data_IF_879123822626
#
_entry.id   IF_879123822626
#
_cell.length_a   1.000
_cell.length_b   1.000
_cell.length_c   1.000
_cell.angle_alpha   90.00
_cell.angle_beta   90.00
_cell.angle_gamma   90.00
#
_symmetry.space_group_name_H-M   'P 1'
#
loop_
_entity.id
_entity.type
_entity.pdbx_description
1 polymer ?
#
# COMPACT_ATOMS: atom_id res chain seq x y z
N UNK A 1 31.69 2.87 -40.22
CA UNK A 1 31.07 2.01 -39.08
C UNK A 1 30.45 2.64 -37.73
N UNK A 2 29.79 3.94 -38.20
CA UNK A 2 29.36 4.96 -37.62
C UNK A 2 27.91 5.13 -37.16
N UNK A 3 27.57 4.18 -38.63
CA UNK A 3 25.79 4.32 -38.19
C UNK A 3 24.88 2.71 -37.44
N UNK A 4 26.10 2.34 -36.92
CA UNK A 4 25.32 0.84 -36.14
C UNK A 4 25.10 1.26 -34.66
N UNK A 5 25.67 2.39 -33.52
CA UNK A 5 25.51 2.19 -32.14
C UNK A 5 24.30 3.43 -32.32
N UNK A 6 22.86 3.66 -32.84
CA UNK A 6 22.24 4.72 -32.73
C UNK A 6 21.12 3.70 -32.86
N UNK A 7 21.22 2.10 -32.87
CA UNK A 7 20.10 1.08 -32.50
C UNK A 7 19.75 0.56 -31.19
N UNK A 8 20.83 0.40 -30.33
CA UNK A 8 21.07 -0.30 -29.24
C UNK A 8 20.29 0.79 -28.04
N UNK A 9 20.20 1.76 -28.32
CA UNK A 9 19.43 2.51 -27.19
C UNK A 9 18.04 2.62 -27.01
N UNK A 10 17.27 2.40 -27.78
CA UNK A 10 15.90 2.45 -27.91
C UNK A 10 15.48 0.99 -27.77
N UNK A 11 15.83 0.23 -27.27
CA UNK A 11 15.20 -1.19 -26.41
C UNK A 11 14.94 -0.76 -24.86
N UNK A 12 15.51 0.35 -24.77
CA UNK A 12 14.68 0.20 -22.93
C UNK A 12 13.22 1.08 -23.00
N UNK A 13 12.70 0.64 -24.43
CA UNK A 13 11.21 1.23 -23.94
C UNK A 13 10.25 0.04 -23.48
N UNK A 14 9.63 0.44 -22.74
CA UNK A 14 8.51 -0.57 -22.60
C UNK A 14 8.79 -1.92 -21.45
N UNK A 15 9.77 -1.91 -19.89
CA UNK A 15 8.85 -2.55 -19.16
C UNK A 15 7.72 -1.77 -18.52
N UNK A 16 6.75 -2.23 -17.94
CA UNK A 16 5.29 -2.40 -17.55
C UNK A 16 5.62 -1.66 -16.20
N UNK A 17 5.24 -0.15 -16.30
CA UNK A 17 5.31 0.89 -15.33
C UNK A 17 4.22 0.52 -14.34
N UNK A 18 3.77 -0.49 -14.41
CA UNK A 18 3.08 -1.15 -12.84
C UNK A 18 3.71 -1.27 -11.78
N UNK A 19 3.48 -0.41 -10.57
CA UNK A 19 4.33 -0.09 -9.60
C UNK A 19 3.61 -1.39 -8.92
N UNK A 20 4.22 -1.81 -8.62
CA UNK A 20 3.99 -3.18 -7.59
C UNK A 20 2.94 -2.91 -6.55
N UNK A 21 1.92 -4.02 -6.22
CA UNK A 21 0.99 -3.68 -5.16
C UNK A 21 1.30 -3.10 -4.11
N UNK A 22 2.24 -3.05 -3.59
CA UNK A 22 2.94 -2.83 -1.98
C UNK A 22 3.17 -1.30 -1.78
N UNK A 23 4.08 -0.95 -3.65
CA UNK A 23 3.84 0.35 -3.47
C UNK A 23 2.25 1.10 -3.61
N UNK A 24 1.89 0.92 -4.65
CA UNK A 24 0.56 1.30 -4.26
C UNK A 24 -0.55 1.48 -3.05
N UNK A 25 0.15 0.61 -2.32
CA UNK A 25 -0.77 0.50 -0.72
C UNK A 25 0.22 1.71 -0.07
N UNK A 26 1.67 1.51 -0.01
CA UNK A 26 2.16 2.54 0.90
C UNK A 26 2.05 3.83 0.36
N UNK A 27 1.59 4.43 -0.82
CA UNK A 27 1.35 5.66 -1.64
C UNK A 27 0.23 5.98 -1.06
N UNK A 28 -1.00 5.00 -0.35
CA UNK A 28 -2.52 5.08 -0.03
C UNK A 28 -2.30 5.22 1.40
N UNK A 29 -1.24 4.78 2.22
CA UNK A 29 -1.06 4.97 3.61
C UNK A 29 -0.83 6.24 3.49
N UNK A 30 0.01 6.91 2.73
CA UNK A 30 0.77 8.10 2.84
C UNK A 30 0.16 9.19 2.81
N UNK A 31 -1.42 8.89 2.11
CA UNK A 31 -2.07 9.67 1.31
C UNK A 31 -3.85 9.91 2.60
N UNK A 32 -3.68 8.72 2.86
CA UNK A 32 -5.11 8.71 3.46
C UNK A 32 -4.96 8.49 4.89
N UNK A 33 -3.92 7.58 5.84
CA UNK A 33 -3.88 7.24 6.70
C UNK A 33 -2.85 8.21 7.95
N UNK A 34 -1.72 8.50 7.34
CA UNK A 34 -0.41 9.07 7.90
C UNK A 34 -0.83 10.52 8.82
N UNK A 35 -1.84 10.80 8.07
CA UNK A 35 -2.69 12.02 9.02
C UNK A 35 -3.28 11.91 10.58
N UNK A 36 -3.19 10.49 10.56
CA UNK A 36 -3.82 10.33 11.70
C UNK A 36 -2.81 9.39 12.46
N UNK A 37 -1.97 8.40 12.16
CA UNK A 37 -1.11 7.49 12.39
C UNK A 37 0.16 7.32 12.53
N UNK A 38 0.73 8.66 11.66
CA UNK A 38 1.95 9.10 11.22
C UNK A 38 2.52 8.14 10.68
N UNK A 39 3.96 8.07 10.83
CA UNK A 39 4.92 6.63 10.09
C UNK A 39 4.38 5.59 9.88
N UNK A 40 4.79 4.90 8.90
CA UNK A 40 3.68 3.85 8.77
C UNK A 40 4.67 2.77 8.73
N UNK A 41 5.92 2.78 9.10
CA UNK A 41 7.01 1.69 9.75
C UNK A 41 6.76 1.24 10.99
N UNK A 42 6.76 2.46 11.99
CA UNK A 42 6.05 3.11 13.41
C UNK A 42 4.77 2.08 13.33
N UNK A 43 3.83 2.81 12.89
CA UNK A 43 2.47 2.43 13.03
C UNK A 43 2.14 0.78 12.85
N UNK A 44 2.63 0.48 11.40
CA UNK A 44 2.16 -1.10 10.83
C UNK A 44 2.82 -2.24 11.81
N UNK A 45 4.03 -1.90 12.22
CA UNK A 45 5.32 -2.49 13.41
C UNK A 45 4.37 -2.43 14.69
N UNK A 46 3.41 -2.25 14.95
CA UNK A 46 2.47 -1.83 16.46
C UNK A 46 2.06 -3.24 17.11
N UNK A 47 1.28 -3.61 15.23
CA UNK A 47 0.49 -4.91 16.04
C UNK A 47 0.91 -6.25 15.19
N UNK A 48 0.87 -7.50 15.13
CA UNK A 48 1.17 -8.33 14.09
C UNK A 48 0.53 -8.64 13.03
N UNK A 49 0.92 -9.48 12.15
CA UNK A 49 0.65 -9.66 10.48
C UNK A 49 -0.97 -10.14 11.31
N UNK A 50 -1.34 -11.00 12.18
CA UNK A 50 -2.45 -11.56 12.13
C UNK A 50 -3.20 -11.03 12.19
N UNK A 51 -3.30 -9.91 13.16
CA UNK A 51 -4.10 -8.76 13.53
C UNK A 51 -4.01 -7.54 12.64
N UNK A 52 -2.94 -7.59 11.51
CA UNK A 52 -3.35 -7.18 10.38
C UNK A 52 -4.59 -7.64 9.32
N UNK A 53 -4.35 -8.51 9.11
CA UNK A 53 -5.11 -10.18 8.62
C UNK A 53 -6.44 -9.24 8.45
N UNK A 54 -7.10 -9.67 10.16
CA UNK A 54 -7.96 -9.42 10.88
C UNK A 54 -8.39 -7.99 10.37
N UNK A 55 -7.68 -6.85 10.82
CA UNK A 55 -8.51 -5.67 10.70
C UNK A 55 -8.65 -5.52 9.38
N UNK A 56 -8.09 -6.10 8.23
CA UNK A 56 -8.12 -5.66 6.49
C UNK A 56 -8.97 -7.13 5.94
N UNK A 57 -9.46 -7.51 7.26
CA UNK A 57 -10.73 -8.90 6.57
C UNK A 57 -11.78 -8.07 5.79
N UNK A 58 -12.59 -8.84 4.82
CA UNK A 58 -13.58 -8.57 4.17
C UNK A 58 -13.43 -6.97 4.43
N UNK A 59 -12.65 -6.49 3.25
CA UNK A 59 -12.17 -5.16 2.84
C UNK A 59 -11.97 -3.86 3.54
N UNK A 60 -11.80 -4.61 4.54
CA UNK A 60 -11.14 -4.08 6.13
C UNK A 60 -12.52 -3.24 6.65
N UNK A 61 -13.54 -3.56 6.77
CA UNK A 61 -15.41 -3.40 7.32
C UNK A 61 -15.07 -3.31 9.12
N UNK A 62 -13.77 -4.15 9.61
CA UNK A 62 -13.52 -3.74 11.24
C UNK A 62 -12.26 -2.72 11.63
N UNK A 63 -11.44 -2.33 9.95
CA UNK A 63 -10.86 -1.29 9.99
C UNK A 63 -11.82 0.05 9.88
N UNK A 64 -12.86 -0.06 8.97
CA UNK A 64 -13.99 1.19 8.57
C UNK A 64 -15.03 1.42 10.46
N UNK A 65 -15.07 0.38 11.32
CA UNK A 65 -15.47 0.63 12.37
C UNK A 65 -14.94 1.17 13.09
N UNK A 66 -14.11 0.55 13.55
CA UNK A 66 -12.96 1.55 14.40
C UNK A 66 -12.76 2.78 14.10
N UNK A 67 -12.94 3.71 12.93
CA UNK A 67 -12.40 4.80 12.48
C UNK A 67 -13.99 5.97 12.43
N UNK A 68 -15.37 5.14 12.96
CA UNK A 68 -16.62 5.91 12.94
C UNK A 68 -16.66 7.42 13.69
N UNK A 69 -15.62 7.53 14.26
CA UNK A 69 -15.66 9.15 14.79
C UNK A 69 -15.52 10.24 14.35
N UNK A 70 -14.85 9.73 12.78
CA UNK A 70 -14.08 11.26 12.51
C UNK A 70 -14.67 11.05 11.51
N UNK A 71 -15.63 12.25 11.01
CA UNK A 71 -16.01 12.49 9.69
C UNK A 71 -15.52 12.50 7.83
N UNK A 72 -13.95 12.87 8.07
CA UNK A 72 -13.15 12.58 6.98
C UNK A 72 -13.08 10.87 7.01
N UNK A 73 -12.37 10.03 7.83
CA UNK A 73 -12.52 9.22 8.03
C UNK A 73 -13.53 8.03 7.35
N UNK A 74 -14.78 8.06 8.31
CA UNK A 74 -15.60 7.91 7.59
C UNK A 74 -15.96 7.87 5.83
N UNK A 75 -16.09 9.26 5.48
CA UNK A 75 -16.15 9.35 4.21
C UNK A 75 -15.25 8.57 3.23
N UNK A 76 -13.91 8.72 3.48
CA UNK A 76 -12.94 7.64 2.60
C UNK A 76 -13.53 6.24 2.80
N UNK A 77 -13.69 5.86 4.21
CA UNK A 77 -13.74 4.05 4.02
C UNK A 77 -14.94 3.57 3.35
N UNK A 78 -15.81 4.56 3.22
CA UNK A 78 -17.45 4.25 2.05
C UNK A 78 -17.05 4.60 0.94
N UNK A 79 -16.34 5.15 0.96
CA UNK A 79 -16.04 5.87 -0.74
C UNK A 79 -15.48 4.24 -1.68
N UNK A 80 -15.95 4.28 -2.77
CA UNK A 80 -15.51 3.22 -3.92
C UNK A 80 -14.52 3.19 -3.92
N UNK A 81 -13.35 4.27 -3.78
CA UNK A 81 -11.63 4.13 -3.68
C UNK A 81 -11.43 3.76 -2.78
N UNK A 82 -11.58 3.60 -1.47
CA UNK A 82 -11.52 2.73 -0.44
C UNK A 82 -11.42 1.11 -0.94
N UNK A 83 -12.41 0.57 -1.15
CA UNK A 83 -12.96 -0.19 -1.66
C UNK A 83 -11.86 -1.36 -2.98
N UNK A 84 -11.43 -0.18 -3.46
CA UNK A 84 -10.56 -0.76 -4.39
C UNK A 84 -9.06 -0.70 -4.28
N UNK A 85 -9.08 -0.25 -3.33
CA UNK A 85 -7.73 0.11 -2.95
C UNK A 85 -6.99 -0.48 -1.29
N UNK A 86 -7.84 -0.79 -0.92
CA UNK A 86 -7.93 -2.03 0.67
C UNK A 86 -6.62 -3.35 0.29
N UNK A 87 -7.06 -3.53 -0.78
CA UNK A 87 -6.39 -4.79 -1.44
C UNK A 87 -4.88 -4.72 -1.37
N UNK A 88 -4.43 -3.59 -2.49
CA UNK A 88 -3.09 -2.37 -2.09
C UNK A 88 -2.43 -2.56 -0.78
N UNK A 89 -3.49 -1.92 0.14
CA UNK A 89 -2.93 -1.47 1.85
C UNK A 89 -2.48 -3.00 2.87
N UNK A 90 -3.56 -4.06 2.19
CA UNK A 90 -3.07 -5.20 2.45
C UNK A 90 -1.59 -5.70 2.09
N UNK A 91 -1.22 -5.61 0.75
CA UNK A 91 -0.12 -6.21 -0.30
C UNK A 91 0.69 -5.50 0.83
N UNK A 92 0.65 -3.99 1.34
CA UNK A 92 1.95 -3.49 1.31
C UNK A 92 2.23 -3.35 3.39
N UNK A 93 1.12 -4.46 3.97
CA UNK A 93 1.50 -4.26 5.05
C UNK A 93 2.23 -6.08 5.22
N UNK A 94 1.90 -6.76 4.34
CA UNK A 94 2.49 -7.98 3.45
C UNK A 94 3.49 -7.94 3.66
N UNK A 95 4.12 -7.05 2.90
CA UNK A 95 5.65 -7.05 2.33
C UNK A 95 6.10 -6.06 3.63
N UNK A 96 5.66 -4.99 4.30
CA UNK A 96 6.22 -4.68 5.31
C UNK A 96 6.52 -6.10 6.49
N UNK A 97 6.02 -7.04 6.89
CA UNK A 97 6.18 -8.27 7.53
C UNK A 97 7.11 -8.99 6.79
N UNK A 98 7.18 -8.85 5.80
CA UNK A 98 8.15 -10.15 4.65
C UNK A 98 9.19 -9.58 4.58
N UNK A 99 9.53 -8.49 4.58
CA UNK A 99 11.03 -7.57 4.83
C UNK A 99 11.82 -7.55 6.16
N UNK A 100 10.70 -7.39 7.25
CA UNK A 100 10.88 -7.23 8.70
C UNK A 100 11.76 -8.59 8.72
N UNK A 101 11.02 -9.91 9.03
CA UNK A 101 11.21 -11.03 9.01
C UNK A 101 12.44 -11.22 8.50
N UNK A 102 12.72 -10.65 7.13
CA UNK A 102 14.37 -11.31 6.25
C UNK A 102 15.74 -10.29 7.12
N UNK A 103 15.69 -9.63 8.21
CA UNK A 103 16.64 -8.89 8.76
C UNK A 103 16.27 -9.24 10.52
N UNK A 104 15.65 -10.58 11.05
CA UNK A 104 15.70 -10.85 12.12
C UNK A 104 16.76 -12.24 11.96
#
# INVERSE_FOLDING_TARGET
MKKLILLTVLVAVVLPLQAKPYFKGQKEYLRECRSCHGSSQFFIGKFTPERWSELLKDKGKKLAFNHIKTKNSVEYFKSQQYVKRVEYIEAYVTHFFKKAKKYQ
#
